data_IF_776217138911
#
_entry.id   IF_776217138911
#
_cell.length_a   1.000
_cell.length_b   1.000
_cell.length_c   1.000
_cell.angle_alpha   90.00
_cell.angle_beta   90.00
_cell.angle_gamma   90.00
#
_symmetry.space_group_name_H-M   'P 1'
#
loop_
_entity.id
_entity.type
_entity.pdbx_description
1 polymer ?
#
# COMPACT_ATOMS: atom_id res chain seq x y z
N UNK A 1 -21.61 -5.15 -9.29
CA UNK A 1 -19.67 -4.76 -9.80
C UNK A 1 -19.14 -5.21 -10.92
N UNK A 2 -18.68 -5.11 -12.07
CA UNK A 2 -18.36 -5.41 -13.31
C UNK A 2 -17.27 -6.00 -12.91
N UNK A 3 -16.93 -7.39 -12.67
CA UNK A 3 -15.81 -8.31 -12.55
C UNK A 3 -15.25 -8.16 -13.24
N UNK A 4 -14.97 -7.73 -14.27
CA UNK A 4 -14.25 -7.93 -15.77
C UNK A 4 -13.42 -6.69 -15.07
N UNK A 5 -14.33 -5.77 -15.70
CA UNK A 5 -13.87 -4.43 -15.66
C UNK A 5 -12.81 -4.18 -13.93
N UNK A 6 -13.14 -4.36 -12.66
CA UNK A 6 -12.26 -4.78 -11.42
C UNK A 6 -10.90 -5.04 -12.03
N UNK A 7 -11.37 -6.47 -12.24
CA UNK A 7 -9.90 -7.17 -12.70
C UNK A 7 -8.89 -6.90 -13.58
N UNK A 8 -9.31 -5.49 -14.79
CA UNK A 8 -8.48 -4.87 -15.58
C UNK A 8 -8.04 -3.65 -14.88
N UNK A 9 -8.69 -2.97 -13.81
CA UNK A 9 -8.04 -2.08 -13.20
C UNK A 9 -7.16 -2.62 -12.21
N UNK A 10 -7.23 -3.91 -11.25
CA UNK A 10 -6.67 -4.25 -10.15
C UNK A 10 -5.27 -4.75 -11.10
N UNK A 11 -5.17 -5.54 -12.59
CA UNK A 11 -3.91 -6.18 -13.43
C UNK A 11 -2.90 -4.62 -13.77
N UNK A 12 -4.04 -3.51 -13.80
CA UNK A 12 -3.16 -2.23 -13.64
C UNK A 12 -2.58 -1.55 -13.08
N UNK A 13 -2.81 -1.87 -11.60
CA UNK A 13 -2.46 -1.27 -9.98
C UNK A 13 -1.76 -2.04 -9.50
N UNK A 14 -1.19 -3.37 -9.77
CA UNK A 14 -0.47 -4.52 -9.78
C UNK A 14 0.74 -4.43 -9.32
N UNK A 15 1.40 -3.54 -9.72
CA UNK A 15 3.17 -2.90 -9.25
C UNK A 15 3.29 -1.59 -8.55
N UNK A 16 1.33 -1.10 -8.19
CA UNK A 16 1.46 -0.11 -7.26
C UNK A 16 1.66 -0.08 -5.50
N UNK A 17 2.14 1.02 -4.90
CA UNK A 17 1.73 0.70 -3.51
C UNK A 17 1.60 1.96 -3.01
N UNK A 18 0.91 2.40 -1.89
CA UNK A 18 0.53 2.78 -1.54
C UNK A 18 1.46 3.36 -0.16
N UNK A 19 2.17 4.57 0.05
CA UNK A 19 2.93 5.07 1.32
C UNK A 19 2.02 6.01 2.07
N UNK A 20 1.94 5.67 3.40
CA UNK A 20 1.13 6.45 4.50
C UNK A 20 1.53 7.10 4.97
N UNK A 21 1.18 8.38 5.61
CA UNK A 21 2.13 9.50 6.80
C UNK A 21 2.88 9.62 6.46
N UNK A 22 3.88 10.31 5.11
CA UNK A 22 4.98 10.84 4.54
C UNK A 22 4.20 12.34 4.83
N UNK A 23 4.87 12.89 5.40
CA UNK A 23 4.63 14.63 5.73
C UNK A 23 4.67 15.16 4.21
N UNK A 24 3.69 16.15 3.96
CA UNK A 24 3.49 16.81 2.61
C UNK A 24 4.52 18.06 2.73
N UNK A 25 5.19 18.70 1.48
CA UNK A 25 5.63 19.83 1.10
C UNK A 25 5.04 20.82 0.51
N UNK A 26 5.34 22.02 1.23
CA UNK A 26 4.69 22.94 0.01
C UNK A 26 5.24 23.16 -1.02
N UNK A 27 4.67 23.36 -2.27
CA UNK A 27 4.85 23.08 -3.89
C UNK A 27 5.37 21.39 -3.99
N UNK A 28 4.82 20.96 -3.26
CA UNK A 28 5.49 19.53 -3.55
C UNK A 28 4.91 18.95 -5.17
N UNK A 29 5.85 18.43 -6.10
CA UNK A 29 5.82 17.93 -7.31
C UNK A 29 6.21 16.56 -7.33
N UNK A 30 5.87 15.76 -8.06
CA UNK A 30 6.36 14.14 -8.67
C UNK A 30 7.09 13.85 -8.50
N UNK A 31 8.59 14.81 -8.82
CA UNK A 31 9.72 14.34 -8.33
C UNK A 31 10.28 14.54 -7.25
N UNK A 32 9.51 15.30 -6.59
CA UNK A 32 10.02 14.97 -4.78
C UNK A 32 9.15 14.11 -4.16
N UNK A 33 7.87 13.61 -4.77
CA UNK A 33 7.58 12.56 -3.98
C UNK A 33 8.43 11.15 -4.55
N UNK A 34 8.55 11.11 -5.37
CA UNK A 34 9.94 10.34 -6.11
C UNK A 34 11.17 10.15 -5.09
N UNK A 35 11.65 11.20 -4.44
CA UNK A 35 13.12 11.89 -3.79
C UNK A 35 12.44 10.88 -2.20
N UNK A 36 11.19 11.62 -2.05
CA UNK A 36 10.41 10.57 -0.60
C UNK A 36 10.62 9.38 -0.65
N UNK A 37 10.01 9.26 -1.81
CA UNK A 37 10.03 7.24 -1.61
C UNK A 37 11.40 6.70 -1.76
N UNK A 38 12.71 6.89 -2.24
CA UNK A 38 13.56 6.61 -2.29
C UNK A 38 14.65 6.85 -1.01
N UNK A 39 14.42 8.50 -0.39
CA UNK A 39 14.59 7.90 1.18
C UNK A 39 13.78 7.03 2.06
N UNK A 40 13.12 7.01 1.81
CA UNK A 40 12.49 5.39 3.04
C UNK A 40 12.89 4.30 2.58
N UNK A 41 12.74 3.85 1.14
CA UNK A 41 13.42 2.59 0.74
C UNK A 41 14.97 2.43 1.35
N UNK A 42 15.85 3.40 0.97
CA UNK A 42 16.87 3.35 1.57
C UNK A 42 17.04 3.73 3.29
N UNK A 43 16.50 4.72 3.78
CA UNK A 43 17.01 4.65 5.35
C UNK A 43 16.03 3.91 6.23
N UNK A 44 14.54 3.78 5.84
CA UNK A 44 13.75 2.63 6.66
C UNK A 44 13.59 1.47 5.98
N UNK A 45 14.27 0.86 4.87
CA UNK A 45 13.68 -0.39 4.35
C UNK A 45 15.06 -0.90 4.34
N UNK A 46 16.44 -0.12 4.48
CA UNK A 46 18.00 -0.48 4.06
C UNK A 46 17.47 -1.27 2.47
N UNK A 47 17.29 -0.36 1.78
CA UNK A 47 17.33 -1.30 0.48
C UNK A 47 18.32 -0.50 -0.26
N UNK A 48 19.52 -0.83 -0.41
CA UNK A 48 20.99 0.03 -0.62
C UNK A 48 20.56 0.04 -2.28
N UNK A 49 21.08 1.23 -3.28
CA UNK A 49 21.28 1.93 -4.37
C UNK A 49 19.69 1.52 -4.56
N UNK A 50 18.59 2.05 -3.77
CA UNK A 50 17.46 1.64 -4.18
C UNK A 50 17.15 3.26 -5.52
N UNK A 51 18.05 3.68 -5.53
CA UNK A 51 17.81 5.09 -6.72
C UNK A 51 18.42 4.58 -8.24
N UNK A 52 19.21 3.77 -7.49
CA UNK A 52 20.14 2.98 -8.94
C UNK A 52 19.24 1.79 -9.34
N UNK A 53 19.04 0.97 -8.65
CA UNK A 53 18.23 -0.16 -9.15
C UNK A 53 16.95 -1.00 -8.72
N UNK A 54 16.21 -0.08 -8.67
CA UNK A 54 14.77 0.53 -8.67
C UNK A 54 14.21 1.52 -9.46
N UNK A 55 14.18 1.25 -10.90
CA UNK A 55 13.49 2.73 -11.50
C UNK A 55 11.72 2.80 -11.22
N UNK A 56 11.26 3.65 -10.78
CA UNK A 56 9.87 4.23 -10.36
C UNK A 56 9.90 4.69 -11.35
N UNK A 57 8.53 4.52 -12.04
CA UNK A 57 8.39 4.88 -13.19
C UNK A 57 6.92 6.10 -12.68
N UNK A 58 6.42 6.30 -11.64
CA UNK A 58 5.83 7.78 -11.02
C UNK A 58 5.97 7.43 -9.55
N UNK A 59 5.70 8.67 -8.87
CA UNK A 59 5.35 8.83 -7.88
C UNK A 59 4.33 9.88 -7.82
N UNK A 60 3.23 10.34 -6.81
CA UNK A 60 2.75 11.63 -6.14
C UNK A 60 1.91 11.02 -5.51
N UNK A 61 1.41 11.99 -4.96
CA UNK A 61 -0.34 12.23 -4.09
C UNK A 61 -1.41 12.09 -4.19
N UNK A 62 -2.26 11.47 -3.59
CA UNK A 62 -3.58 10.63 -3.95
C UNK A 62 -4.79 10.98 -3.11
N UNK A 63 -5.76 11.21 -3.49
CA UNK A 63 -6.75 11.42 -2.42
C UNK A 63 -6.93 13.28 -2.61
N UNK A 64 -8.04 13.82 -1.39
CA UNK A 64 -8.87 15.03 -0.96
C UNK A 64 -7.29 15.56 -0.29
N UNK A 65 -6.93 16.89 -0.21
CA UNK A 65 -6.03 17.55 0.98
C UNK A 65 -6.86 17.56 2.28
N UNK A 66 -7.27 16.90 3.40
CA UNK A 66 -7.56 17.09 4.81
C UNK A 66 -6.75 17.69 5.29
N UNK A 67 -7.13 18.40 6.33
CA UNK A 67 -5.81 19.24 7.45
C UNK A 67 -5.33 18.35 8.51
N UNK A 68 -4.53 17.80 8.94
CA UNK A 68 -3.81 17.08 9.56
C UNK A 68 -3.52 15.76 9.52
N UNK A 69 -4.21 15.72 8.38
CA UNK A 69 -3.43 14.26 7.78
C UNK A 69 -2.91 14.14 6.11
N UNK A 70 -1.68 13.87 5.90
CA UNK A 70 -1.12 13.89 4.69
C UNK A 70 -1.50 12.84 4.19
N UNK A 71 -2.01 13.30 2.62
CA UNK A 71 -2.00 12.66 1.64
C UNK A 71 -0.95 11.23 1.46
N UNK A 72 -1.48 9.81 1.37
CA UNK A 72 -0.25 8.94 0.54
C UNK A 72 0.09 9.10 -0.79
N UNK A 73 1.58 8.96 -0.69
CA UNK A 73 1.79 9.13 -1.77
C UNK A 73 1.51 7.58 -2.79
N UNK A 74 1.02 7.39 -3.83
CA UNK A 74 1.13 6.27 -4.55
C UNK A 74 2.14 6.69 -5.57
N UNK A 75 3.50 5.16 -5.32
CA UNK A 75 4.43 4.92 -6.39
C UNK A 75 4.12 4.23 -7.35
N UNK A 76 4.36 3.73 -8.53
CA UNK A 76 4.57 2.92 -9.35
C UNK A 76 5.81 2.29 -9.68
N UNK A 77 6.27 0.83 -9.48
CA UNK A 77 7.29 0.76 -9.80
C UNK A 77 7.34 -0.23 -11.31
N UNK A 78 8.51 0.28 -11.97
CA UNK A 78 8.69 -0.57 -13.16
C UNK A 78 8.25 -1.91 -13.44
N UNK A 79 9.23 -2.26 -12.23
CA UNK A 79 9.56 -4.32 -12.48
C UNK A 79 8.63 -4.54 -10.79
N UNK A 80 7.91 -5.60 -11.21
CA UNK A 80 7.15 -6.02 -10.30
C UNK A 80 8.29 -7.03 -9.26
N UNK A 81 8.80 -7.62 -9.49
CA UNK A 81 9.97 -7.99 -8.12
C UNK A 81 10.54 -6.88 -7.07
N UNK A 82 10.79 -5.70 -8.21
CA UNK A 82 11.10 -4.79 -6.79
C UNK A 82 10.17 -4.20 -6.36
N UNK A 83 8.29 -3.92 -6.55
CA UNK A 83 7.53 -3.72 -5.61
C UNK A 83 7.41 -4.48 -4.74
N UNK A 84 7.32 -5.79 -5.12
CA UNK A 84 7.57 -7.21 -4.20
C UNK A 84 8.34 -7.33 -2.85
N UNK A 85 9.96 -6.59 -3.29
CA UNK A 85 10.66 -6.43 -1.99
C UNK A 85 10.03 -5.37 -1.30
N UNK A 86 10.10 -4.47 -1.84
CA UNK A 86 9.61 -3.09 -0.71
C UNK A 86 8.48 -3.89 0.10
N UNK A 87 7.72 -4.24 -0.41
CA UNK A 87 6.26 -4.58 0.23
C UNK A 87 6.85 -5.90 1.24
N UNK A 88 7.60 -6.77 1.02
CA UNK A 88 8.15 -7.61 2.21
C UNK A 88 9.07 -6.91 3.28
N UNK A 89 9.51 -6.28 2.84
CA UNK A 89 10.72 -5.27 3.83
C UNK A 89 9.86 -4.17 4.50
N UNK A 90 8.43 -4.38 4.53
CA UNK A 90 7.54 -3.22 5.08
C UNK A 90 7.63 -3.80 6.38
N UNK A 91 7.71 -5.05 7.01
CA UNK A 91 8.07 -5.59 8.52
C UNK A 91 8.92 -4.06 9.04
N UNK A 92 10.15 -3.71 8.78
CA UNK A 92 11.61 -3.02 9.12
C UNK A 92 10.30 -1.63 9.45
N UNK A 93 9.58 -1.47 9.04
CA UNK A 93 8.28 -0.04 9.83
C UNK A 93 7.83 -0.14 11.00
N UNK A 94 7.94 -1.56 11.56
CA UNK A 94 7.16 -1.25 12.56
C UNK A 94 7.39 -0.58 13.98
N UNK A 95 7.19 -0.02 14.41
CA UNK A 95 7.15 0.96 15.40
C UNK A 95 7.91 2.50 14.49
N UNK A 96 7.62 2.63 13.43
CA UNK A 96 7.10 3.89 13.17
C UNK A 96 5.93 4.54 12.49
N UNK A 97 5.23 5.26 12.04
CA UNK A 97 4.23 5.65 11.92
C UNK A 97 4.16 5.83 10.55
N UNK A 98 5.00 5.16 9.66
CA UNK A 98 4.64 4.84 7.83
C UNK A 98 4.35 3.94 8.16
N UNK A 99 3.30 3.86 6.83
CA UNK A 99 2.59 2.51 6.54
C UNK A 99 2.60 2.28 5.43
N UNK A 100 3.22 0.85 4.25
CA UNK A 100 2.69 0.79 3.30
C UNK A 100 1.83 -0.27 3.39
N UNK A 101 1.02 -0.24 2.10
CA UNK A 101 0.17 -1.06 1.40
C UNK A 101 -0.20 -1.33 0.14
N UNK A 102 -0.67 -1.96 -0.47
CA UNK A 102 -0.92 -2.73 -2.34
C UNK A 102 -2.27 -1.25 -2.38
N UNK A 103 -1.70 -1.10 -3.46
CA UNK A 103 -3.03 -0.27 -4.40
C UNK A 103 -4.40 -1.43 -4.69
N UNK A 104 -5.57 -0.52 -4.85
CA UNK A 104 -6.29 -1.40 -5.03
C UNK A 104 -7.49 -0.30 -5.64
N UNK A 105 -8.25 -1.28 -7.14
CA UNK A 105 -9.55 -0.63 -7.59
C UNK A 105 -10.20 -0.11 -5.85
N UNK A 106 -10.94 1.07 -6.13
CA UNK A 106 -12.09 1.53 -5.31
C UNK A 106 -13.39 0.58 -4.86
N UNK A 107 -13.80 -0.46 -5.82
CA UNK A 107 -14.49 -1.76 -5.32
C UNK A 107 -13.94 -2.83 -4.42
N UNK A 108 -12.33 -2.91 -4.50
CA UNK A 108 -11.91 -3.88 -3.44
C UNK A 108 -11.30 -3.27 -2.13
N UNK A 109 -11.23 -1.77 -2.63
CA UNK A 109 -10.31 -1.01 -1.16
C UNK A 109 -11.62 -0.78 -0.01
N UNK A 110 -13.09 -0.70 -1.08
CA UNK A 110 -14.02 -0.47 0.12
C UNK A 110 -14.71 -1.35 0.64
N UNK A 111 -14.21 -2.87 -0.04
CA UNK A 111 -14.61 -4.02 0.78
C UNK A 111 -13.64 -4.40 1.83
N UNK A 112 -12.22 -4.25 1.50
CA UNK A 112 -11.08 -4.42 2.26
C UNK A 112 -11.37 -3.07 3.72
N UNK A 113 -11.91 -2.34 3.73
CA UNK A 113 -12.40 -0.92 4.17
C UNK A 113 -13.28 -1.72 5.71
N UNK A 114 -14.30 -2.47 4.78
CA UNK A 114 -15.35 -3.19 5.92
C UNK A 114 -14.78 -4.11 6.40
N UNK A 115 -13.63 -5.52 5.95
CA UNK A 115 -13.06 -6.15 6.48
C UNK A 115 -12.00 -5.88 7.50
N UNK A 116 -11.63 -4.25 7.69
CA UNK A 116 -10.52 -3.99 8.41
C UNK A 116 -11.23 -4.26 9.83
N UNK A 117 -12.02 -3.96 10.43
CA UNK A 117 -12.38 -4.12 11.74
C UNK A 117 -12.62 -5.73 12.21
N UNK A 118 -13.02 -6.57 11.80
CA UNK A 118 -13.20 -8.30 11.45
C UNK A 118 -11.60 -8.22 11.62
N UNK A 119 -10.95 -7.82 11.07
CA UNK A 119 -9.73 -8.66 10.87
C UNK A 119 -8.91 -8.15 12.19
N UNK A 120 -9.09 -7.23 12.23
CA UNK A 120 -8.53 -6.18 13.86
C UNK A 120 -8.82 -7.76 14.91
N UNK A 121 -10.22 -7.20 15.22
CA UNK A 121 -10.57 -8.02 16.26
C UNK A 121 -10.25 -9.45 16.00
N UNK A 122 -10.14 -10.36 14.75
CA UNK A 122 -9.88 -11.47 14.81
C UNK A 122 -8.60 -11.88 15.16
N UNK A 123 -7.36 -10.40 15.09
CA UNK A 123 -5.60 -11.09 15.50
C UNK A 123 -5.93 -10.61 17.03
N UNK A 124 -6.73 -9.84 17.21
CA UNK A 124 -6.61 -9.47 18.68
C UNK A 124 -7.16 -11.06 19.59
N UNK A 125 -7.94 -11.34 19.24
CA UNK A 125 -8.16 -12.69 19.44
C UNK A 125 -7.42 -14.15 19.44
N UNK A 126 -6.67 -14.10 19.00
CA UNK A 126 -5.10 -14.42 18.36
C UNK A 126 -5.48 -16.12 17.06
N UNK A 127 -6.17 -15.51 16.30
CA UNK A 127 -6.55 -16.10 15.19
C UNK A 127 -5.81 -15.79 14.00
N UNK A 128 -5.16 -16.91 13.17
CA UNK A 128 -4.37 -16.61 11.98
C UNK A 128 -5.25 -15.94 11.21
N UNK A 129 -5.36 -14.70 10.67
CA UNK A 129 -5.98 -13.83 9.52
C UNK A 129 -5.21 -13.78 8.38
N UNK A 130 -6.01 -13.48 7.23
CA UNK A 130 -4.91 -13.07 6.05
C UNK A 130 -6.47 -12.70 5.42
N UNK A 131 -5.77 -11.43 4.51
CA UNK A 131 -6.50 -11.01 3.68
C UNK A 131 -6.15 -10.62 2.15
N UNK A 132 -6.43 -11.25 0.91
CA UNK A 132 -6.24 -11.64 0.03
C UNK A 132 -7.62 -10.98 -1.24
N UNK A 133 -6.64 -9.75 -1.56
CA UNK A 133 -7.75 -8.67 -2.51
C UNK A 133 -8.97 -8.58 -1.52
N UNK A 134 -10.23 -8.99 -2.07
CA UNK A 134 -11.32 -8.43 -1.34
C UNK A 134 -12.12 -9.75 -0.66
N UNK A 135 -11.34 -10.58 0.23
CA UNK A 135 -11.43 -11.62 0.81
C UNK A 135 -10.67 -11.95 1.93
N UNK A 136 -11.38 -11.74 3.64
CA UNK A 136 -10.29 -12.69 4.14
C UNK A 136 -10.89 -13.75 4.94
N UNK A 137 -9.41 -14.41 5.45
CA UNK A 137 -9.92 -15.92 5.72
C UNK A 137 -9.71 -15.74 7.08
N UNK A 138 -10.36 -16.01 8.05
CA UNK A 138 -9.80 -16.88 9.64
C UNK A 138 -9.69 -18.13 9.79
N UNK A 139 -7.98 -18.26 10.47
CA UNK A 139 -7.82 -19.60 10.71
C UNK A 139 -8.05 -20.89 9.28
N UNK A 140 -8.29 -20.11 8.21
CA UNK A 140 -7.89 -21.06 7.37
C UNK A 140 -9.36 -20.91 6.23
N UNK A 141 -10.63 -20.38 7.16
CA UNK A 141 -11.64 -20.60 6.64
C UNK A 141 -11.95 -18.87 5.63
N UNK A 142 -12.98 -18.79 4.70
CA UNK A 142 -13.63 -17.74 4.06
C UNK A 142 -14.55 -17.05 5.38
N UNK A 143 -14.31 -15.82 5.44
CA UNK A 143 -15.41 -15.29 6.15
C UNK A 143 -16.35 -14.69 5.26
N UNK A 144 -17.52 -14.72 5.52
CA UNK A 144 -18.14 -14.26 4.94
C UNK A 144 -19.44 -12.25 5.17
N UNK A 145 -18.95 -12.55 6.22
CA UNK A 145 -20.11 -11.26 6.38
C UNK A 145 -21.05 -12.07 7.29
N UNK A 146 -21.70 -11.29 8.05
CA UNK A 146 -23.39 -11.45 8.92
C UNK A 146 -23.68 -10.08 8.24
#
# INVERSE_FOLDING_TARGET
MNREIVDIKARSMRNNLLIFNIPESENEYPEKCVEKVYEILQNKLEIDDASSKMPIERAHRIGRNRRGNPRPIVVKFLRYPDKELVKRSASKLKGTSIGIGEQFPKDIADIRKSLYPVLKKAKEEGNKVKLVKDKLYINGQLYYGK
#
